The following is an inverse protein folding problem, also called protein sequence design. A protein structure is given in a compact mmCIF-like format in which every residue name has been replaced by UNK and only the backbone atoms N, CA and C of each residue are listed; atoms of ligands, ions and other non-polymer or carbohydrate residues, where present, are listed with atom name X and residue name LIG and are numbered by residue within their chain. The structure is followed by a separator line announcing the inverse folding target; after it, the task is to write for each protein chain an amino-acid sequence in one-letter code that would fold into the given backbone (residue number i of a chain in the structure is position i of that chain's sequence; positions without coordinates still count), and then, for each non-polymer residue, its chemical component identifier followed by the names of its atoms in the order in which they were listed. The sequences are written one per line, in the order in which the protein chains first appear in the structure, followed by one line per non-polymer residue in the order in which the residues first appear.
data_IF_654504092800
#
_entry.id   IF_654504092800
#
_cell.length_a   1.000
_cell.length_b   1.000
_cell.length_c   1.000
_cell.angle_alpha   90.00
_cell.angle_beta   90.00
_cell.angle_gamma   90.00
#
_symmetry.space_group_name_H-M   'P 1'
#
loop_
_entity.id
_entity.type
_entity.pdbx_description
1 polymer ?
#
# COMPACT_ATOMS: atom_id res chain seq x y z
N UNK A 1 -16.78 32.92 -20.39
CA UNK A 1 -16.89 32.95 -21.96
C UNK A 1 -17.15 31.20 -21.87
N UNK A 2 -18.90 30.82 -21.40
CA UNK A 2 -19.25 29.69 -21.30
C UNK A 2 -20.00 29.34 -23.23
N UNK A 3 -19.30 28.49 -23.60
CA UNK A 3 -20.22 27.47 -24.58
C UNK A 3 -20.54 26.18 -24.35
N UNK A 4 -21.61 26.38 -24.10
CA UNK A 4 -22.42 25.32 -24.22
C UNK A 4 -22.98 24.66 -25.44
N UNK A 5 -22.84 23.56 -26.18
CA UNK A 5 -23.66 22.92 -27.31
C UNK A 5 -24.12 21.54 -26.33
N UNK A 6 -25.13 21.72 -26.13
CA UNK A 6 -25.92 20.96 -25.82
C UNK A 6 -26.84 20.16 -27.31
N UNK A 7 -26.69 18.62 -27.42
CA UNK A 7 -28.17 17.82 -27.43
C UNK A 7 -28.04 15.74 -27.71
N UNK A 8 -28.92 16.26 -26.44
CA UNK A 8 -30.13 14.94 -26.73
C UNK A 8 -30.01 13.52 -27.43
N UNK A 9 -30.35 12.73 -26.63
CA UNK A 9 -30.52 11.11 -26.83
C UNK A 9 -29.34 10.01 -25.66
N UNK A 10 -30.30 9.21 -25.13
CA UNK A 10 -31.44 8.78 -25.17
C UNK A 10 -31.32 7.42 -24.42
N UNK A 11 -32.49 6.88 -23.54
CA UNK A 11 -32.67 5.74 -23.02
C UNK A 11 -30.88 5.08 -22.32
N UNK A 12 -31.29 4.82 -21.20
CA UNK A 12 -31.59 3.77 -19.68
C UNK A 12 -30.46 2.59 -19.73
N UNK A 13 -30.12 2.75 -18.56
CA UNK A 13 -28.95 1.35 -18.29
C UNK A 13 -28.66 1.48 -17.23
N UNK A 14 -29.36 2.18 -15.92
CA UNK A 14 -29.19 1.56 -14.57
C UNK A 14 -27.75 0.98 -13.82
N UNK A 15 -27.05 2.16 -13.91
CA UNK A 15 -25.22 1.77 -13.50
C UNK A 15 -25.68 2.11 -12.25
N UNK A 16 -26.12 1.51 -10.94
CA UNK A 16 -25.60 1.38 -9.59
C UNK A 16 -23.95 1.71 -9.02
N UNK A 17 -23.55 3.18 -8.68
CA UNK A 17 -22.62 3.73 -8.18
C UNK A 17 -21.80 2.30 -7.38
N UNK A 18 -21.03 1.96 -8.14
CA UNK A 18 -19.81 0.92 -7.68
C UNK A 18 -18.73 1.82 -6.41
N UNK A 19 -19.19 2.36 -5.02
CA UNK A 19 -17.90 2.90 -4.44
C UNK A 19 -16.66 1.64 -4.46
N UNK A 20 -15.64 1.65 -4.54
CA UNK A 20 -14.74 0.80 -4.27
C UNK A 20 -14.64 0.81 -3.22
N UNK A 21 -15.05 -0.10 -2.16
CA UNK A 21 -14.67 -0.30 -0.63
C UNK A 21 -12.66 -0.74 -1.29
N UNK A 22 -12.31 -0.34 0.18
CA UNK A 22 -10.83 -0.64 0.63
C UNK A 22 -11.00 -2.02 0.65
N UNK A 23 -10.53 -2.80 0.12
CA UNK A 23 -10.18 -4.55 0.44
C UNK A 23 -8.84 -4.40 1.01
N UNK A 24 -8.43 -4.47 2.39
CA UNK A 24 -7.18 -4.74 2.96
C UNK A 24 -7.16 -6.28 2.46
N UNK A 25 -5.74 -6.07 1.70
CA UNK A 25 -5.13 -7.47 1.50
C UNK A 25 -4.55 -8.31 2.84
N UNK A 26 -5.01 -9.34 3.41
CA UNK A 26 -4.56 -10.63 4.36
C UNK A 26 -3.48 -10.59 3.70
N UNK A 27 -2.70 -10.36 4.37
CA UNK A 27 -1.49 -10.57 4.13
C UNK A 27 -0.88 -11.68 6.21
N UNK A 28 -0.96 -12.95 5.34
CA UNK A 28 -0.25 -14.21 6.63
C UNK A 28 0.88 -13.85 5.99
N UNK A 29 1.76 -13.47 7.23
CA UNK A 29 2.91 -13.73 7.80
C UNK A 29 3.01 -14.60 8.62
N UNK A 30 3.76 -15.89 8.36
CA UNK A 30 3.89 -16.99 9.50
C UNK A 30 5.09 -16.34 10.49
N UNK A 31 5.00 -16.27 11.37
CA UNK A 31 5.73 -16.33 12.96
C UNK A 31 6.84 -16.65 12.60
N UNK A 32 8.32 -15.66 12.44
CA UNK A 32 9.24 -16.71 12.68
C UNK A 32 9.23 -15.91 13.86
N UNK A 33 9.01 -16.07 15.46
CA UNK A 33 9.46 -15.63 16.64
C UNK A 33 11.01 -15.37 16.46
N UNK A 34 11.32 -14.27 16.96
CA UNK A 34 12.30 -13.67 17.65
C UNK A 34 11.63 -12.40 18.54
N UNK A 35 11.37 -12.69 19.69
CA UNK A 35 11.81 -11.67 20.79
C UNK A 35 11.75 -10.36 20.38
N UNK A 36 10.50 -9.72 20.06
CA UNK A 36 10.44 -8.50 20.52
C UNK A 36 10.50 -8.27 21.31
N UNK A 37 11.31 -7.24 22.78
CA UNK A 37 11.01 -7.26 23.85
C UNK A 37 9.96 -6.35 24.01
N UNK A 38 8.63 -7.02 24.84
CA UNK A 38 7.65 -6.58 25.19
C UNK A 38 8.20 -4.68 26.53
N UNK A 39 8.39 -3.71 26.00
CA UNK A 39 8.79 -2.79 26.94
C UNK A 39 7.95 -1.16 26.72
N UNK A 40 6.28 -1.60 26.37
CA UNK A 40 5.79 -0.12 27.00
C UNK A 40 4.74 -1.19 27.47
N UNK A 41 5.48 -0.85 29.12
CA UNK A 41 4.72 -0.83 30.38
C UNK A 41 4.92 0.72 30.59
N UNK A 42 4.47 1.43 29.72
CA UNK A 42 4.67 3.02 30.21
C UNK A 42 4.00 3.13 31.31
N UNK A 43 5.12 3.04 32.74
CA UNK A 43 4.53 3.51 33.49
C UNK A 43 4.04 5.13 33.70
N UNK A 44 2.72 5.06 33.97
CA UNK A 44 1.96 6.30 34.24
C UNK A 44 3.17 7.01 35.64
N UNK A 45 4.26 7.98 34.36
CA UNK A 45 5.02 8.95 35.39
C UNK A 45 3.92 10.22 34.61
N UNK A 46 3.00 10.60 35.63
CA UNK A 46 2.33 11.68 35.59
C UNK A 46 2.68 13.04 35.15
N UNK A 47 2.96 13.37 34.02
CA UNK A 47 3.47 14.43 33.96
C UNK A 47 2.31 15.61 35.12
N UNK A 48 2.32 16.23 35.95
CA UNK A 48 1.37 17.23 36.22
C UNK A 48 1.48 18.66 35.39
N UNK A 49 1.45 19.16 34.08
CA UNK A 49 1.58 20.16 33.95
C UNK A 49 0.71 19.90 31.99
N UNK A 50 -0.93 20.04 32.59
CA UNK A 50 -2.08 20.71 32.30
C UNK A 50 -2.94 19.63 32.39
N UNK A 51 -3.49 20.27 33.49
CA UNK A 51 -4.94 20.14 33.70
C UNK A 51 -5.48 21.58 33.77
N UNK A 52 -6.24 21.90 33.13
CA UNK A 52 -6.72 23.84 32.68
C UNK A 52 -7.61 24.28 34.51
N UNK A 53 -7.37 25.19 34.91
CA UNK A 53 -8.00 25.90 35.41
C UNK A 53 -10.21 25.31 35.43
N UNK A 54 -10.48 24.88 35.33
CA UNK A 54 -11.88 24.29 35.51
C UNK A 54 -12.25 24.33 37.21
N UNK A 55 -12.44 25.61 37.64
CA UNK A 55 -13.15 25.30 39.23
C UNK A 55 -14.12 24.57 39.09
N UNK A 56 -13.74 23.11 39.93
CA UNK A 56 -14.55 21.89 40.28
C UNK A 56 -14.19 21.44 41.95
N UNK A 57 -14.68 21.13 42.94
CA UNK A 57 -14.17 20.91 43.92
C UNK A 57 -13.54 19.58 43.70
N UNK A 58 -12.49 19.01 44.39
CA UNK A 58 -11.98 17.46 43.97
C UNK A 58 -13.02 17.01 44.62
N UNK A 59 -14.02 15.79 44.23
CA UNK A 59 -14.88 15.23 44.75
C UNK A 59 -13.73 13.86 44.44
N UNK A 60 -13.24 12.87 45.60
CA UNK A 60 -12.53 11.76 45.85
C UNK A 60 -10.75 11.74 46.17
N UNK A 61 -10.57 12.66 47.05
CA UNK A 61 -8.90 12.10 47.20
C UNK A 61 -9.07 10.85 47.70
N UNK A 62 -8.50 10.36 47.52
CA UNK A 62 -7.81 9.11 48.06
C UNK A 62 -6.75 9.44 49.32
N UNK A 63 -7.33 9.38 50.45
CA UNK A 63 -7.21 9.64 51.45
C UNK A 63 -5.97 10.60 51.52
N UNK A 64 -6.01 11.50 53.03
CA UNK A 64 -5.12 13.06 53.20
C UNK A 64 -4.30 12.61 53.54
N UNK A 65 -4.01 11.03 54.05
CA UNK A 65 -2.46 10.60 54.67
C UNK A 65 -1.62 10.32 53.25
N UNK A 66 -1.80 9.75 52.37
CA UNK A 66 -1.31 9.92 50.85
C UNK A 66 -0.87 11.21 50.30
N UNK A 67 -1.95 12.02 50.13
CA UNK A 67 -1.74 13.26 49.71
C UNK A 67 -0.27 14.21 50.68
N UNK A 68 -0.30 14.21 51.86
CA UNK A 68 0.58 14.44 52.73
C UNK A 68 1.97 13.70 52.59
N UNK A 69 1.46 12.55 52.42
CA UNK A 69 3.05 11.58 52.28
C UNK A 69 3.72 12.18 51.09
N UNK A 70 2.65 12.20 50.39
CA UNK A 70 3.63 12.75 48.41
C UNK A 70 4.36 13.59 49.00
N UNK A 71 3.40 14.94 49.66
CA UNK A 71 3.76 16.08 49.52
C UNK A 71 5.05 16.84 50.90
N UNK A 72 4.99 15.33 51.66
CA UNK A 72 6.15 16.10 52.86
C UNK A 72 7.28 15.36 52.50
N UNK A 73 7.26 14.08 52.28
CA UNK A 73 8.00 13.11 52.39
C UNK A 73 8.76 13.04 50.66
N UNK A 74 8.53 14.31 49.42
CA UNK A 74 8.87 14.04 48.45
C UNK A 74 10.11 15.51 48.72
N UNK A 75 9.74 16.71 49.98
CA UNK A 75 9.86 17.75 50.42
C UNK A 75 11.64 16.91 50.84
N UNK A 76 11.49 15.96 51.18
CA UNK A 76 12.47 15.77 52.48
C UNK A 76 13.57 14.88 52.18
N UNK A 77 13.93 14.94 50.80
CA UNK A 77 14.79 14.45 49.91
C UNK A 77 16.33 15.50 50.06
N UNK A 78 17.37 15.02 50.42
CA UNK A 78 18.56 16.45 50.37
C UNK A 78 18.85 16.68 48.87
N UNK A 79 19.29 18.11 48.86
CA UNK A 79 19.67 18.58 47.77
C UNK A 79 20.69 17.50 46.58
N UNK A 80 21.58 16.54 47.51
CA UNK A 80 22.30 16.19 46.93
C UNK A 80 21.77 14.58 46.42
N UNK A 81 20.76 14.51 46.98
CA UNK A 81 20.15 12.83 46.68
C UNK A 81 19.45 13.56 45.45
N UNK A 82 18.90 14.48 45.23
CA UNK A 82 17.88 15.17 44.08
C UNK A 82 18.99 15.18 42.52
N UNK A 83 20.13 15.54 43.09
CA UNK A 83 21.23 15.72 42.16
C UNK A 83 21.91 14.28 41.64
N UNK A 84 22.11 13.85 42.62
CA UNK A 84 22.32 12.10 42.21
C UNK A 84 21.69 11.63 41.25
N UNK A 85 20.21 11.54 41.50
CA UNK A 85 18.99 11.21 40.85
C UNK A 85 19.13 11.83 39.96
N UNK A 86 19.14 13.04 39.60
CA UNK A 86 19.22 13.90 38.02
C UNK A 86 20.41 13.61 37.55
N UNK A 87 21.69 13.36 37.67
CA UNK A 87 22.72 12.97 37.07
C UNK A 87 22.47 11.79 36.53
N UNK A 88 22.53 10.53 36.79
CA UNK A 88 21.90 9.19 36.57
C UNK A 88 21.13 9.07 35.47
N UNK A 89 19.89 9.84 35.97
CA UNK A 89 18.93 9.54 34.37
C UNK A 89 19.27 10.70 33.22
N UNK A 90 20.41 11.60 33.69
CA UNK A 90 20.90 12.16 32.42
C UNK A 90 21.55 11.33 31.79
N UNK A 91 23.09 10.32 32.14
CA UNK A 91 23.23 9.43 31.98
C UNK A 91 22.54 8.03 31.05
N UNK A 92 21.86 8.04 32.05
CA UNK A 92 20.98 7.20 31.33
C UNK A 92 20.21 7.41 30.09
N UNK A 93 19.72 9.35 29.81
CA UNK A 93 19.30 9.32 28.85
C UNK A 93 19.96 9.46 27.76
N UNK A 94 21.63 9.73 27.95
CA UNK A 94 22.34 9.91 26.98
C UNK A 94 22.66 9.03 26.79
N UNK A 95 22.84 7.38 27.39
CA UNK A 95 22.62 6.37 26.55
C UNK A 95 21.91 5.70 25.49
N UNK A 96 20.58 6.07 25.93
CA UNK A 96 19.37 5.84 24.98
C UNK A 96 19.39 6.64 23.76
N UNK A 97 19.52 8.45 23.87
CA UNK A 97 20.41 8.96 22.63
C UNK A 97 21.16 8.35 21.79
N UNK A 98 21.78 7.94 22.13
CA UNK A 98 23.26 7.51 21.61
C UNK A 98 22.96 6.34 20.51
N UNK A 99 21.58 5.42 21.62
CA UNK A 99 21.31 3.93 20.74
C UNK A 99 20.11 4.59 19.45
N UNK A 100 19.13 5.46 20.10
CA UNK A 100 18.38 5.54 19.18
C UNK A 100 18.85 6.55 17.82
N UNK A 101 20.17 7.18 17.38
CA UNK A 101 21.16 7.85 16.80
C UNK A 101 21.73 6.74 16.27
N UNK A 102 22.09 5.63 16.73
CA UNK A 102 22.58 4.30 15.57
C UNK A 102 21.50 3.79 14.72
N UNK A 103 20.43 3.38 15.60
CA UNK A 103 19.10 2.99 15.46
C UNK A 103 18.85 3.42 13.67
N UNK A 104 18.33 4.77 14.16
CA UNK A 104 17.96 5.98 13.37
C UNK A 104 18.77 6.24 11.93
N UNK A 105 19.42 5.98 12.10
CA UNK A 105 20.78 6.22 10.86
C UNK A 105 20.57 4.75 10.13
N UNK A 106 21.03 3.84 10.58
CA UNK A 106 20.64 2.08 10.29
C UNK A 106 18.94 2.04 9.34
N UNK A 107 18.21 2.62 10.34
CA UNK A 107 16.45 2.55 9.44
C UNK A 107 16.46 3.39 8.18
N UNK A 108 17.54 4.58 8.96
CA UNK A 108 17.48 5.96 7.40
C UNK A 108 17.85 5.14 5.79
N UNK A 109 19.58 4.63 6.17
CA UNK A 109 20.27 3.66 5.16
C UNK A 109 18.84 2.64 4.64
N UNK A 110 18.73 1.66 5.13
CA UNK A 110 17.47 0.81 5.10
C UNK A 110 16.45 1.08 4.18
N UNK A 111 15.67 1.97 4.43
CA UNK A 111 14.66 3.18 4.17
C UNK A 111 14.68 3.64 2.60
N UNK A 112 15.91 3.88 2.53
CA UNK A 112 16.83 4.75 1.49
C UNK A 112 17.20 3.68 -0.01
N UNK A 113 17.52 2.85 0.20
CA UNK A 113 18.07 1.49 -0.45
C UNK A 113 16.24 0.85 -1.12
N UNK A 114 15.37 0.61 0.29
CA UNK A 114 14.19 0.05 -0.18
C UNK A 114 13.87 0.87 -1.77
N UNK A 115 13.75 2.42 -1.05
CA UNK A 115 12.90 2.90 -2.36
C UNK A 115 13.33 3.01 -3.31
N UNK A 116 14.67 3.02 -3.40
CA UNK A 116 15.36 3.16 -4.93
C UNK A 116 15.21 1.75 -5.49
N UNK A 117 15.00 0.75 -4.90
CA UNK A 117 14.76 -0.67 -5.39
C UNK A 117 13.40 -0.83 -5.62
N UNK A 118 12.06 -0.02 -5.57
CA UNK A 118 10.68 0.07 -5.07
C UNK A 118 10.49 1.15 -6.81
N UNK A 119 11.52 2.16 -6.93
CA UNK A 119 11.09 2.88 -8.07
C UNK A 119 11.79 2.08 -9.12
N UNK A 120 12.85 1.36 -9.27
CA UNK A 120 13.70 0.59 -10.40
C UNK A 120 12.45 -0.59 -10.47
N UNK A 121 12.30 -1.48 -9.73
CA UNK A 121 10.98 -2.28 -9.92
C UNK A 121 9.98 -1.51 -10.51
N UNK A 122 9.55 -0.78 -10.11
CA UNK A 122 7.99 0.02 -10.93
C UNK A 122 8.59 0.45 -12.48
N UNK A 123 9.63 0.66 -12.15
CA UNK A 123 10.09 1.21 -13.76
C UNK A 123 10.00 0.21 -14.75
N UNK A 124 10.69 -0.86 -14.10
CA UNK A 124 10.69 -2.26 -14.72
C UNK A 124 9.81 -2.81 -15.13
N UNK A 125 8.57 -3.14 -14.76
CA UNK A 125 7.06 -3.44 -14.33
C UNK A 125 6.56 -2.64 -15.45
N UNK A 126 6.68 -0.94 -15.57
CA UNK A 126 6.19 -0.33 -16.71
C UNK A 126 6.66 -0.22 -17.97
N UNK A 127 8.24 -0.68 -18.10
CA UNK A 127 8.91 -1.28 -19.63
C UNK A 127 8.17 -2.31 -19.53
N UNK A 128 8.12 -3.48 -19.08
CA UNK A 128 7.23 -4.93 -19.44
C UNK A 128 6.35 -4.88 -19.63
N UNK A 129 4.97 -3.82 -19.15
CA UNK A 129 4.06 -3.66 -19.78
C UNK A 129 3.34 -2.86 -20.79
N UNK A 130 4.33 -2.19 -21.35
CA UNK A 130 4.32 -1.29 -22.33
C UNK A 130 4.59 -2.55 -23.74
N UNK A 131 5.56 -3.37 -23.42
CA UNK A 131 6.04 -4.27 -24.20
C UNK A 131 5.03 -5.35 -24.31
N UNK A 132 4.10 -5.74 -23.11
CA UNK A 132 2.84 -6.61 -23.20
C UNK A 132 2.00 -5.74 -24.10
N UNK A 133 1.42 -4.85 -24.02
CA UNK A 133 0.35 -4.10 -24.57
C UNK A 133 0.68 -3.84 -25.90
N UNK A 134 2.05 -3.70 -26.45
CA UNK A 134 2.53 -3.43 -27.86
C UNK A 134 2.38 -5.06 -28.53
N UNK A 135 2.77 -6.06 -27.54
CA UNK A 135 2.45 -7.41 -28.66
C UNK A 135 0.84 -7.50 -28.27
N UNK A 136 -0.02 -7.30 -27.62
CA UNK A 136 -1.39 -7.47 -27.71
C UNK A 136 -1.75 -6.44 -28.83
N UNK A 137 -1.34 -5.52 -29.00
CA UNK A 137 -2.07 -4.64 -30.43
C UNK A 137 -1.47 -5.17 -31.33
N UNK A 138 -0.19 -5.96 -31.65
CA UNK A 138 0.16 -6.62 -33.08
C UNK A 138 -0.94 -7.61 -32.96
N UNK A 139 -0.94 -8.62 -31.80
CA UNK A 139 -2.16 -9.84 -32.10
C UNK A 139 -3.69 -9.79 -32.49
N UNK A 140 -3.94 -8.56 -31.81
CA UNK A 140 -4.98 -7.67 -32.49
C UNK A 140 -5.44 -7.30 -34.28
N UNK A 141 -4.05 -6.81 -34.75
CA UNK A 141 -4.03 -6.82 -35.94
C UNK A 141 -3.85 -7.75 -36.60
N UNK A 142 -3.15 -8.95 -36.29
CA UNK A 142 -3.02 -10.60 -37.21
C UNK A 142 -4.21 -11.42 -37.46
N UNK A 143 -4.99 -11.14 -35.55
CA UNK A 143 -6.17 -11.64 -35.19
C UNK A 143 -7.48 -10.89 -36.41
N UNK A 144 -7.24 -9.62 -36.57
CA UNK A 144 -8.28 -9.46 -37.63
C UNK A 144 -8.06 -9.80 -39.08
N UNK A 145 -6.73 -10.14 -39.78
CA UNK A 145 -6.33 -9.83 -40.63
C UNK A 145 -6.79 -11.32 -41.03
N UNK A 146 -6.56 -12.28 -40.10
CA UNK A 146 -6.88 -14.00 -40.48
C UNK A 146 -8.42 -13.96 -40.36
N UNK A 147 -9.46 -12.82 -39.29
CA UNK A 147 -10.71 -13.24 -39.88
C UNK A 147 -11.15 -12.60 -40.79
N UNK A 148 -10.75 -11.59 -41.96
CA UNK A 148 -10.83 -11.05 -42.94
C UNK A 148 -10.62 -12.26 -43.87
N UNK A 149 -9.33 -12.61 -44.02
CA UNK A 149 -8.86 -13.95 -44.97
C UNK A 149 -10.00 -14.84 -44.61
N UNK A 150 -10.34 -15.30 -43.67
CA UNK A 150 -11.61 -16.66 -43.35
C UNK A 150 -13.23 -16.13 -44.04
N UNK A 151 -13.27 -14.62 -43.85
CA UNK A 151 -14.61 -14.26 -44.49
C UNK A 151 -14.04 -14.60 -46.22
N UNK A 152 -13.20 -14.02 -46.54
CA UNK A 152 -12.37 -14.17 -48.10
C UNK A 152 -13.09 -16.02 -48.71
N UNK A 153 -12.05 -16.69 -47.44
CA UNK A 153 -12.43 -18.08 -48.17
C UNK A 153 -13.91 -18.48 -48.36
N UNK A 154 -14.39 -18.18 -47.20
CA UNK A 154 -15.85 -18.89 -47.75
C UNK A 154 -16.78 -18.34 -48.80
N UNK A 155 -16.07 -17.64 -49.18
CA UNK A 155 -16.85 -17.02 -50.56
C UNK A 155 -16.88 -17.75 -51.84
N UNK A 156 -15.56 -18.59 -51.42
CA UNK A 156 -14.70 -19.41 -53.03
C UNK A 156 -15.59 -20.96 -52.39
N UNK A 157 -16.30 -21.42 -53.24
CA UNK A 157 -16.38 -22.90 -52.87
C UNK A 157 -15.61 -24.00 -53.88
N UNK A 158 -14.27 -24.17 -52.91
CA UNK A 158 -13.60 -25.41 -53.87
C UNK A 158 -12.83 -26.28 -52.19
N UNK A 159 -12.14 -27.53 -52.88
CA UNK A 159 -11.53 -28.09 -52.14
C UNK A 159 -10.19 -27.87 -51.58
N UNK A 160 -9.84 -27.27 -52.20
CA UNK A 160 -8.78 -26.36 -51.67
C UNK A 160 -8.53 -25.44 -50.50
N UNK A 161 -9.61 -24.33 -51.14
CA UNK A 161 -10.16 -23.59 -50.10
C UNK A 161 -10.66 -24.22 -48.56
N UNK A 162 -11.02 -25.19 -48.82
CA UNK A 162 -12.01 -25.67 -47.34
C UNK A 162 -10.41 -26.14 -46.47
N UNK A 163 -9.45 -26.85 -47.03
CA UNK A 163 -8.14 -26.83 -46.27
C UNK A 163 -7.65 -26.06 -45.80
N UNK A 164 -7.62 -24.59 -46.49
CA UNK A 164 -6.87 -23.36 -46.11
C UNK A 164 -7.89 -22.45 -44.99
N UNK A 165 -9.26 -23.29 -45.17
CA UNK A 165 -10.07 -22.30 -43.88
C UNK A 165 -9.99 -23.48 -42.61
N UNK A 166 -9.69 -24.82 -42.77
CA UNK A 166 -9.38 -25.75 -41.45
C UNK A 166 -7.97 -25.23 -40.54
N UNK A 167 -7.25 -24.64 -41.92
CA UNK A 167 -5.59 -23.88 -41.51
C UNK A 167 -5.84 -23.09 -40.53
N UNK A 168 -6.61 -21.99 -41.34
CA UNK A 168 -6.63 -20.23 -40.73
C UNK A 168 -7.63 -20.53 -39.36
N UNK A 169 -8.88 -21.43 -39.42
CA UNK A 169 -9.54 -21.19 -38.14
C UNK A 169 -8.46 -21.85 -36.82
N UNK A 170 -7.73 -22.99 -37.60
CA UNK A 170 -6.71 -23.42 -36.11
C UNK A 170 -5.66 -22.43 -35.95
N UNK A 171 -5.53 -21.38 -36.74
CA UNK A 171 -4.24 -20.38 -36.80
C UNK A 171 -5.02 -19.14 -35.57
N UNK A 172 -6.23 -19.14 -36.00
CA UNK A 172 -7.15 -17.68 -35.87
C UNK A 172 -7.97 -18.21 -33.93
N UNK A 173 -7.80 -19.22 -33.50
CA UNK A 173 -7.87 -20.29 -32.41
C UNK A 173 -6.71 -20.08 -31.61
N UNK A 174 -5.51 -20.42 -31.57
CA UNK A 174 -4.78 -20.24 -31.32
C UNK A 174 -3.78 -18.40 -31.03
N UNK A 175 -4.68 -17.63 -32.28
CA UNK A 175 -4.39 -16.29 -31.57
C UNK A 175 -5.43 -15.64 -30.66
N UNK A 176 -6.77 -16.23 -30.56
CA UNK A 176 -7.57 -16.43 -29.51
C UNK A 176 -6.72 -16.86 -28.19
N UNK A 177 -6.60 -18.02 -28.37
CA UNK A 177 -6.20 -18.21 -26.66
C UNK A 177 -4.98 -17.46 -26.51
N UNK A 178 -3.85 -16.90 -27.54
CA UNK A 178 -2.80 -15.65 -27.10
C UNK A 178 -3.42 -14.64 -26.46
N UNK A 179 -4.16 -13.90 -27.29
CA UNK A 179 -5.00 -12.91 -27.01
C UNK A 179 -5.48 -12.58 -25.72
N UNK A 180 -6.59 -13.96 -24.80
CA UNK A 180 -7.10 -14.58 -23.73
C UNK A 180 -6.12 -14.16 -22.88
N UNK A 181 -5.01 -14.68 -23.01
CA UNK A 181 -3.73 -14.93 -21.75
C UNK A 181 -2.84 -13.25 -22.04
N UNK A 182 -2.60 -12.76 -22.20
CA UNK A 182 -1.94 -11.53 -22.53
C UNK A 182 -3.24 -10.13 -21.93
N UNK A 183 -4.19 -10.64 -22.37
CA UNK A 183 -5.36 -9.58 -21.02
C UNK A 183 -5.77 -9.81 -19.89
N UNK A 184 -5.28 -11.68 -19.58
CA UNK A 184 -5.08 -11.79 -18.61
C UNK A 184 -4.24 -11.12 -17.86
N UNK A 185 -2.96 -10.81 -18.32
CA UNK A 185 -1.72 -10.68 -17.69
C UNK A 185 -1.82 -8.56 -17.84
N UNK A 186 -2.49 -8.34 -18.69
CA UNK A 186 -2.71 -6.34 -18.68
C UNK A 186 -3.53 -6.26 -17.30
N UNK A 187 -4.58 -6.98 -17.15
CA UNK A 187 -5.59 -7.04 -16.02
C UNK A 187 -4.60 -7.21 -14.82
N UNK A 188 -3.92 -8.20 -14.36
CA UNK A 188 -2.97 -8.16 -13.24
C UNK A 188 -1.73 -7.16 -13.22
N UNK A 189 -1.46 -6.81 -14.28
CA UNK A 189 -0.14 -5.32 -14.00
C UNK A 189 -1.03 -3.87 -13.78
N UNK A 190 -2.47 -3.75 -14.54
CA UNK A 190 -3.36 -2.84 -13.52
C UNK A 190 -3.72 -3.20 -12.39
N UNK A 191 -3.75 -4.33 -11.57
CA UNK A 191 -3.99 -4.27 -10.43
C UNK A 191 -2.95 -3.63 -9.84
N UNK A 192 -1.53 -3.77 -10.03
CA UNK A 192 -0.38 -3.20 -9.19
C UNK A 192 -0.37 -1.87 -9.44
N UNK A 193 -1.13 -0.94 -10.11
CA UNK A 193 -1.34 0.46 -9.22
C UNK A 193 -0.45 0.88 -11.06
N UNK A 194 0.11 -0.24 -12.06
CA UNK A 194 0.86 0.65 -13.21
C UNK A 194 0.16 0.76 -14.39
N UNK A 195 0.24 2.11 -14.58
CA UNK A 195 -1.02 2.58 -15.66
C UNK A 195 -0.46 2.28 -17.02
N UNK A 196 -0.77 1.34 -17.72
CA UNK A 196 -0.53 0.47 -18.81
C UNK A 196 -1.33 1.27 -20.50
#
# INVERSE_FOLDING_TARGET
IIVFVDTRGGEDGRRKGFIPKQSMALLHLRGSASHCPSVYRLRHSLCPFHTKYILHPPSHSSGPRRFLYRQTLGCLQSEEAKFIKAEKNVKEFGLSVGLMKKESKKLLERASLAEKDMKRGHSDLMVAGNQIQSVAKSVYKVEGQAADLMDVLREIPGREALKLRAEVASMVSHLHQQRTAIDKRIVKISELGVPI
#
